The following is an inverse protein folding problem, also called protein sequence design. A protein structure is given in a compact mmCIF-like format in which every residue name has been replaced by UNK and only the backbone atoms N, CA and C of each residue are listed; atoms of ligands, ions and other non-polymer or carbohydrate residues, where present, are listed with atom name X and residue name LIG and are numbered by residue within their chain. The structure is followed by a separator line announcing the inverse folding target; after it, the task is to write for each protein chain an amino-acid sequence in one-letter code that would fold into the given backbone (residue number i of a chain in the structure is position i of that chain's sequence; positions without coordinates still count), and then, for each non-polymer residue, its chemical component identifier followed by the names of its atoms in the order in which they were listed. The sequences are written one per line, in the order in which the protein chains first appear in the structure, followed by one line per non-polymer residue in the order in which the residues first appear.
data_IF_075497035752
#
_entry.id   IF_075497035752
#
_cell.length_a   1.000
_cell.length_b   1.000
_cell.length_c   1.000
_cell.angle_alpha   90.00
_cell.angle_beta   90.00
_cell.angle_gamma   90.00
#
_symmetry.space_group_name_H-M   'P 1'
#
loop_
_entity.id
_entity.type
_entity.pdbx_description
1 polymer ?
#
# COMPACT_ATOMS: atom_id res chain seq x y z
N UNK A 1 62.77 19.49 12.88
CA UNK A 1 62.48 19.17 14.06
C UNK A 1 60.43 19.28 14.10
N UNK A 2 59.70 18.60 14.06
CA UNK A 2 59.42 17.08 14.68
C UNK A 2 58.69 16.01 13.41
N UNK A 3 59.04 15.25 12.75
CA UNK A 3 58.57 13.74 13.67
C UNK A 3 57.08 12.83 13.34
N UNK A 4 57.75 11.24 13.17
CA UNK A 4 56.55 10.68 12.96
C UNK A 4 56.10 10.65 11.45
N UNK A 5 56.93 9.99 11.09
CA UNK A 5 56.57 9.21 9.67
C UNK A 5 56.49 7.65 9.90
N UNK A 6 55.64 6.28 9.82
CA UNK A 6 55.51 4.84 9.98
C UNK A 6 54.80 4.94 10.72
N UNK A 7 53.92 3.64 11.34
CA UNK A 7 52.97 3.00 12.08
C UNK A 7 51.71 2.94 12.02
N UNK A 8 50.51 2.02 11.02
CA UNK A 8 50.87 0.69 10.85
C UNK A 8 49.53 0.03 9.61
N UNK A 9 50.77 -0.41 8.89
CA UNK A 9 50.41 -1.47 8.15
C UNK A 9 49.59 -2.99 9.04
N UNK A 10 48.36 -3.08 8.47
CA UNK A 10 48.01 -4.70 8.54
C UNK A 10 47.46 -5.29 9.49
N UNK A 11 46.32 -5.46 9.92
CA UNK A 11 45.46 -6.80 9.80
C UNK A 11 43.89 -6.67 9.96
N UNK A 12 43.65 -6.60 8.27
CA UNK A 12 42.00 -6.93 8.65
C UNK A 12 41.54 -7.80 6.80
N UNK A 13 41.81 -9.10 6.65
CA UNK A 13 41.17 -9.45 6.30
C UNK A 13 40.20 -10.32 6.70
N UNK A 14 40.21 -11.00 8.22
CA UNK A 14 39.28 -11.65 8.53
C UNK A 14 38.05 -10.66 8.85
N UNK A 15 38.32 -9.31 9.13
CA UNK A 15 37.56 -8.00 9.60
C UNK A 15 36.04 -8.08 8.93
N UNK A 16 36.80 -8.63 7.62
CA UNK A 16 35.66 -7.73 6.21
C UNK A 16 35.30 -8.67 6.24
N UNK A 17 35.57 -10.06 6.28
CA UNK A 17 34.89 -11.39 6.11
C UNK A 17 33.21 -11.62 7.29
N UNK A 18 34.13 -11.34 8.15
CA UNK A 18 32.66 -11.31 9.55
C UNK A 18 31.72 -10.18 9.73
N UNK A 19 32.46 -8.92 9.06
CA UNK A 19 30.92 -8.09 8.69
C UNK A 19 30.31 -8.17 7.50
N UNK A 20 30.95 -9.05 6.72
CA UNK A 20 30.03 -9.35 5.13
C UNK A 20 29.36 -10.78 5.68
N UNK A 21 29.46 -11.90 6.59
CA UNK A 21 28.69 -12.34 7.18
C UNK A 21 27.52 -12.02 7.99
N UNK A 22 27.71 -11.45 9.07
CA UNK A 22 26.97 -10.60 9.88
C UNK A 22 26.09 -10.02 9.41
N UNK A 23 26.27 -8.89 8.16
CA UNK A 23 25.35 -8.59 7.21
C UNK A 23 24.86 -9.56 6.31
N UNK A 24 25.45 -10.38 5.63
CA UNK A 24 24.46 -11.23 5.09
C UNK A 24 22.99 -12.28 5.68
N UNK A 25 23.80 -12.37 7.36
CA UNK A 25 22.85 -13.19 8.02
C UNK A 25 21.33 -12.24 8.47
N UNK A 26 22.15 -11.20 8.92
CA UNK A 26 21.00 -9.99 9.06
C UNK A 26 19.88 -9.93 7.73
N UNK A 27 20.68 -9.73 6.55
CA UNK A 27 19.31 -10.07 5.54
C UNK A 27 18.54 -11.10 5.30
N UNK A 28 19.50 -12.30 5.80
CA UNK A 28 18.13 -13.46 5.40
C UNK A 28 17.41 -13.57 6.52
N UNK A 29 17.86 -13.10 8.20
CA UNK A 29 17.05 -12.75 8.87
C UNK A 29 15.34 -11.87 9.22
N UNK A 30 16.15 -11.31 8.01
CA UNK A 30 14.86 -10.19 7.87
C UNK A 30 13.83 -10.76 6.79
N UNK A 31 14.05 -11.34 5.73
CA UNK A 31 13.63 -12.36 4.82
C UNK A 31 12.91 -13.22 5.26
N UNK A 32 13.25 -14.13 6.04
CA UNK A 32 12.52 -14.86 7.28
C UNK A 32 11.50 -14.38 7.89
N UNK A 33 11.40 -13.16 8.80
CA UNK A 33 10.44 -12.39 9.27
C UNK A 33 9.68 -11.42 9.05
N UNK A 34 9.66 -11.24 7.40
CA UNK A 34 9.10 -10.71 6.61
C UNK A 34 7.78 -11.65 5.96
N UNK A 35 7.89 -13.19 5.55
CA UNK A 35 7.07 -13.81 4.96
C UNK A 35 6.35 -14.77 5.99
N UNK A 36 5.87 -14.46 7.26
CA UNK A 36 4.86 -15.18 7.92
C UNK A 36 3.74 -14.94 7.59
N UNK A 37 3.38 -13.15 7.12
CA UNK A 37 1.64 -13.10 7.17
C UNK A 37 1.02 -13.98 6.41
N UNK A 38 0.92 -15.06 6.22
CA UNK A 38 -0.28 -16.06 6.00
C UNK A 38 -1.25 -16.25 6.80
N UNK A 39 -2.06 -15.28 7.03
CA UNK A 39 -3.43 -15.40 8.02
C UNK A 39 -4.21 -16.24 6.94
N UNK A 40 -4.67 -18.03 7.41
CA UNK A 40 -5.47 -18.65 7.38
C UNK A 40 -6.70 -17.94 7.55
N UNK A 41 -7.49 -17.35 6.53
CA UNK A 41 -9.07 -17.02 7.04
C UNK A 41 -9.89 -18.44 7.11
N UNK A 42 -11.04 -18.26 8.15
CA UNK A 42 -11.53 -19.35 8.32
C UNK A 42 -12.30 -19.73 7.17
N UNK A 43 -12.30 -21.15 7.01
CA UNK A 43 -13.20 -21.42 5.74
C UNK A 43 -14.94 -21.32 5.83
N UNK A 44 -14.98 -20.26 4.81
CA UNK A 44 -16.21 -19.54 4.28
C UNK A 44 -17.14 -20.11 4.73
N UNK A 45 -18.27 -19.85 5.85
CA UNK A 45 -19.92 -19.90 5.84
C UNK A 45 -20.32 -20.57 4.49
N UNK A 46 -20.78 -22.07 4.99
CA UNK A 46 -21.45 -22.56 3.91
C UNK A 46 -23.00 -21.81 3.38
N UNK A 47 -22.44 -20.97 2.49
CA UNK A 47 -23.33 -19.68 1.94
C UNK A 47 -22.43 -18.72 1.84
N UNK A 48 -22.12 -18.31 0.91
CA UNK A 48 -21.08 -17.04 0.70
C UNK A 48 -21.05 -16.75 -0.88
N UNK A 49 -21.33 -15.54 -1.34
CA UNK A 49 -21.40 -14.94 -2.55
C UNK A 49 -20.04 -14.26 -2.45
N UNK A 50 -19.28 -14.65 -3.75
CA UNK A 50 -17.95 -14.10 -4.06
C UNK A 50 -17.99 -13.89 -5.69
N UNK A 51 -17.02 -13.04 -5.76
CA UNK A 51 -17.02 -12.08 -7.43
C UNK A 51 -16.50 -10.96 -7.11
N UNK A 52 -16.48 -10.17 -8.24
CA UNK A 52 -16.48 -8.66 -8.57
C UNK A 52 -17.65 -8.21 -9.76
N UNK A 53 -18.01 -7.04 -9.16
CA UNK A 53 -18.87 -6.17 -9.98
C UNK A 53 -18.13 -5.14 -10.50
N UNK A 54 -18.53 -5.70 -12.17
CA UNK A 54 -18.09 -4.46 -12.93
C UNK A 54 -18.91 -3.87 -14.19
N UNK A 55 -18.84 -2.30 -13.95
CA UNK A 55 -19.41 -1.67 -15.00
C UNK A 55 -19.15 -1.90 -16.17
N UNK A 56 -20.18 -2.10 -17.37
CA UNK A 56 -20.11 -2.45 -18.65
C UNK A 56 -20.18 -0.82 -19.50
N UNK A 57 -19.14 -0.40 -20.37
CA UNK A 57 -19.36 0.96 -20.84
C UNK A 57 -18.20 2.09 -20.19
N UNK A 58 -18.49 3.57 -20.70
CA UNK A 58 -17.58 4.15 -19.77
C UNK A 58 -19.18 4.78 -19.00
N UNK A 59 -18.03 5.15 -17.55
CA UNK A 59 -18.36 5.93 -16.33
C UNK A 59 -19.23 6.65 -16.34
N UNK A 60 -20.04 7.41 -16.02
CA UNK A 60 -20.48 8.71 -16.10
C UNK A 60 -19.87 9.56 -15.31
N UNK A 61 -20.00 10.92 -15.97
CA UNK A 61 -19.17 12.04 -15.15
C UNK A 61 -19.67 11.83 -14.05
N UNK A 62 -18.64 12.26 -13.18
CA UNK A 62 -19.24 12.72 -11.68
C UNK A 62 -19.22 14.06 -11.41
N UNK A 63 -20.59 14.79 -10.34
CA UNK A 63 -20.65 15.99 -10.71
C UNK A 63 -20.06 16.73 -9.29
N UNK A 64 -19.32 17.98 -8.82
CA UNK A 64 -19.09 18.32 -7.86
C UNK A 64 -20.53 18.35 -6.72
N UNK A 65 -19.72 17.95 -5.13
CA UNK A 65 -20.50 18.39 -4.34
C UNK A 65 -21.15 19.48 -4.05
N UNK A 66 -22.27 20.03 -4.06
CA UNK A 66 -22.39 21.68 -2.99
C UNK A 66 -21.75 21.57 -1.53
N UNK A 67 -20.67 22.58 -1.79
CA UNK A 67 -20.46 22.36 -0.25
C UNK A 67 -20.23 23.94 0.14
N UNK A 68 -21.70 24.61 -0.07
CA UNK A 68 -22.22 25.51 0.05
C UNK A 68 -22.73 26.07 1.49
N UNK A 69 -22.97 24.99 1.99
CA UNK A 69 -23.12 24.84 3.56
C UNK A 69 -22.23 24.52 4.81
N UNK A 70 -20.67 24.41 3.81
CA UNK A 70 -20.09 25.29 4.87
C UNK A 70 -18.89 26.00 4.22
N UNK A 71 -18.91 27.35 4.41
CA UNK A 71 -17.93 27.92 3.76
C UNK A 71 -16.89 28.06 4.18
N UNK A 72 -16.27 27.32 5.44
CA UNK A 72 -14.55 26.88 5.23
C UNK A 72 -14.23 25.54 4.25
N UNK A 73 -14.80 25.00 4.44
CA UNK A 73 -15.32 23.54 3.30
C UNK A 73 -15.09 24.19 2.02
N UNK A 74 -15.55 24.91 1.91
CA UNK A 74 -15.85 25.33 0.12
C UNK A 74 -14.83 25.95 -0.24
N UNK A 75 -14.27 26.65 0.59
CA UNK A 75 -13.01 27.64 0.19
C UNK A 75 -12.19 27.04 0.25
N UNK A 76 -11.57 25.88 0.79
CA UNK A 76 -10.35 24.56 0.65
C UNK A 76 -10.40 24.10 -0.78
N UNK A 77 -11.56 23.83 -1.13
CA UNK A 77 -12.31 23.39 -2.23
C UNK A 77 -12.24 24.15 -3.71
N UNK A 78 -12.20 25.32 -3.51
CA UNK A 78 -12.25 26.58 -4.81
C UNK A 78 -11.76 26.05 -5.76
N UNK A 79 -10.30 25.33 -5.67
CA UNK A 79 -9.57 25.41 -6.67
C UNK A 79 -9.71 23.65 -7.40
N UNK A 80 -10.06 22.95 -6.59
CA UNK A 80 -10.58 21.54 -7.24
C UNK A 80 -11.35 21.12 -6.17
N UNK A 81 -12.88 21.46 -6.91
CA UNK A 81 -13.93 20.80 -6.50
C UNK A 81 -13.94 19.23 -6.31
N UNK A 82 -14.47 19.02 -4.91
CA UNK A 82 -14.73 17.46 -4.69
C UNK A 82 -15.88 17.05 -5.60
N UNK A 83 -15.89 15.94 -5.68
CA UNK A 83 -17.08 14.77 -6.60
C UNK A 83 -17.95 14.01 -6.38
N UNK A 84 -19.04 13.73 -6.36
CA UNK A 84 -20.09 12.85 -5.22
C UNK A 84 -19.77 11.59 -5.23
N UNK A 85 -18.45 10.53 -6.29
CA UNK A 85 -18.22 9.14 -6.37
C UNK A 85 -19.27 8.54 -6.12
N UNK A 86 -20.39 8.68 -7.27
CA UNK A 86 -21.58 8.07 -7.27
C UNK A 86 -20.93 6.73 -8.04
N UNK A 87 -20.47 6.94 -9.17
CA UNK A 87 -19.46 5.53 -9.54
C UNK A 87 -17.89 5.90 -9.67
N UNK A 88 -17.42 5.02 -9.46
CA UNK A 88 -16.00 5.07 -9.16
C UNK A 88 -15.73 3.66 -9.81
N UNK A 89 -15.14 3.64 -11.16
CA UNK A 89 -14.93 2.63 -12.29
C UNK A 89 -12.88 2.42 -12.41
N UNK A 90 -12.94 1.42 -12.12
CA UNK A 90 -11.12 1.39 -12.25
C UNK A 90 -10.68 1.49 -13.75
N UNK A 91 -9.82 0.93 -14.17
CA UNK A 91 -9.08 0.65 -15.24
C UNK A 91 -10.13 -0.76 -16.60
N UNK A 92 -10.39 -1.52 -15.24
CA UNK A 92 -10.91 -2.30 -15.94
C UNK A 92 -12.46 -2.84 -15.75
N UNK A 93 -13.18 -1.36 -15.38
CA UNK A 93 -14.60 -1.37 -15.04
C UNK A 93 -14.78 -1.83 -13.90
N UNK A 94 -13.99 -2.04 -12.94
CA UNK A 94 -14.09 -2.98 -11.92
C UNK A 94 -14.63 -1.52 -10.51
N UNK A 95 -15.77 -1.60 -9.84
CA UNK A 95 -16.09 -0.69 -8.98
C UNK A 95 -15.50 -1.01 -7.50
N UNK A 96 -15.44 0.61 -7.13
CA UNK A 96 -15.58 0.63 -5.91
C UNK A 96 -16.79 0.96 -5.45
N UNK A 97 -16.77 0.80 -3.85
CA UNK A 97 -17.69 1.16 -3.00
C UNK A 97 -19.05 0.80 -2.99
N UNK A 98 -19.30 -0.67 -3.40
CA UNK A 98 -20.37 -1.55 -4.07
C UNK A 98 -21.14 -1.98 -2.82
N UNK A 99 -22.38 -1.72 -2.53
CA UNK A 99 -23.57 -2.04 -1.84
C UNK A 99 -24.73 -3.04 -2.31
N UNK A 100 -24.29 -4.52 -2.20
CA UNK A 100 -24.88 -5.73 -2.54
C UNK A 100 -26.43 -5.70 -1.64
N UNK A 101 -27.64 -5.86 -1.98
CA UNK A 101 -28.53 -6.78 -1.25
C UNK A 101 -29.05 -7.83 -2.57
N UNK A 102 -28.96 -8.50 -1.40
CA UNK A 102 -29.63 -10.13 -1.77
C UNK A 102 -31.31 -9.79 -0.56
N UNK A 103 -32.18 -10.15 -2.29
CA UNK A 103 -33.07 -10.31 -1.47
C UNK A 103 -33.68 -11.49 -0.44
N UNK A 104 -33.12 -12.60 -1.26
CA UNK A 104 -33.67 -14.23 -0.93
C UNK A 104 -31.93 -15.03 -1.11
N UNK A 105 -32.52 -16.39 -0.74
CA UNK A 105 -31.75 -17.14 -1.26
C UNK A 105 -31.83 -18.70 -0.34
#
# INVERSE_FOLDING_TARGET
MNAAREKDTMKKPNLYRVIGTLSAVLILAFVVTKSQRSVRAAPPPEGGIAGTVKLEGTAPHQRPIDMSKEPACAAVHKANPVTTENVVAGADGGLKNVVVYISEG
#
